data_IF_942475032749
#
_entry.id   IF_942475032749
#
_cell.length_a   1.000
_cell.length_b   1.000
_cell.length_c   1.000
_cell.angle_alpha   90.00
_cell.angle_beta   90.00
_cell.angle_gamma   90.00
#
_symmetry.space_group_name_H-M   'P 1'
#
loop_
_entity.id
_entity.type
_entity.pdbx_description
1 polymer ?
#
# COMPACT_ATOMS: atom_id res chain seq x y z
N UNK A 1 -5.65 7.31 -0.27
CA UNK A 1 -6.23 6.14 0.56
C UNK A 1 -4.93 5.42 1.34
N UNK A 2 -5.05 4.52 0.34
CA UNK A 2 -3.49 3.24 0.63
C UNK A 2 -2.47 3.56 1.81
N UNK A 3 -1.98 5.04 1.56
CA UNK A 3 -0.84 5.76 2.52
C UNK A 3 -1.13 5.95 3.62
N UNK A 4 -2.33 6.54 4.19
CA UNK A 4 -3.27 6.66 4.78
C UNK A 4 -3.61 5.92 5.60
N UNK A 5 -4.00 4.55 5.01
CA UNK A 5 -4.30 3.20 5.94
C UNK A 5 -3.03 2.65 6.13
N UNK A 6 -1.82 2.76 5.76
CA UNK A 6 -1.04 1.87 6.34
C UNK A 6 0.25 2.76 7.26
N UNK A 7 0.33 3.96 7.36
CA UNK A 7 0.14 4.62 8.70
C UNK A 7 1.71 5.09 8.34
N UNK A 8 2.24 6.50 9.25
CA UNK A 8 3.62 6.65 9.18
C UNK A 8 4.91 6.20 9.36
N UNK A 9 6.01 6.17 8.33
CA UNK A 9 6.95 4.96 8.34
C UNK A 9 7.72 4.57 9.83
N UNK A 10 7.61 5.52 10.75
CA UNK A 10 8.36 5.03 11.72
C UNK A 10 6.70 4.71 12.88
N UNK A 11 6.72 3.49 12.90
CA UNK A 11 5.09 3.07 13.49
C UNK A 11 4.81 3.57 15.14
N UNK A 12 5.94 4.20 15.65
CA UNK A 12 5.57 5.28 17.04
C UNK A 12 5.00 6.33 16.76
N UNK A 13 4.98 7.06 15.40
CA UNK A 13 4.25 8.37 14.73
C UNK A 13 3.23 7.81 13.93
N UNK A 14 2.69 6.46 13.84
CA UNK A 14 1.64 6.18 13.24
C UNK A 14 0.39 5.95 14.16
N UNK A 15 -0.52 6.33 13.42
CA UNK A 15 -2.01 6.48 14.08
C UNK A 15 -2.44 5.22 14.63
N UNK A 16 -3.30 4.57 15.57
CA UNK A 16 -3.67 3.51 16.04
C UNK A 16 -4.59 3.09 14.84
N UNK A 17 -5.19 1.68 14.92
CA UNK A 17 -6.39 1.32 13.67
C UNK A 17 -5.46 1.29 12.31
N UNK A 18 -4.02 1.92 11.85
CA UNK A 18 -3.09 1.63 10.80
C UNK A 18 -2.60 0.93 11.17
N UNK A 19 -1.78 0.12 9.62
CA UNK A 19 -1.36 -1.11 9.56
C UNK A 19 0.32 -1.08 10.18
N UNK A 20 0.84 0.24 10.04
CA UNK A 20 2.22 0.47 10.90
C UNK A 20 1.89 0.66 12.43
N UNK A 21 0.76 1.21 12.71
CA UNK A 21 0.51 1.73 14.26
C UNK A 21 0.43 0.31 15.05
N UNK A 22 -0.25 -0.49 14.70
CA UNK A 22 -0.90 -1.79 14.87
C UNK A 22 0.13 -2.93 15.06
N UNK A 23 0.59 -3.30 14.05
CA UNK A 23 1.37 -4.53 13.87
C UNK A 23 3.35 -4.14 13.61
N UNK A 24 3.69 -3.26 13.58
CA UNK A 24 4.99 -2.64 12.93
C UNK A 24 5.71 -2.28 14.47
N UNK A 25 7.00 -2.83 14.42
CA UNK A 25 7.85 -2.77 15.52
C UNK A 25 9.16 -1.92 16.02
N UNK A 26 9.38 -1.62 14.22
CA UNK A 26 10.19 -0.25 14.38
C UNK A 26 10.59 0.55 13.19
N UNK A 27 11.35 1.31 12.68
CA UNK A 27 11.04 1.72 11.25
C UNK A 27 11.56 0.96 10.25
N UNK A 28 12.63 -0.14 10.70
CA UNK A 28 13.55 -0.92 10.18
C UNK A 28 12.54 -2.32 10.00
N UNK A 29 11.45 -2.62 10.42
CA UNK A 29 10.54 -3.51 10.40
C UNK A 29 9.16 -2.94 10.50
N UNK A 30 8.68 -2.34 9.12
CA UNK A 30 7.64 -1.38 10.03
C UNK A 30 6.46 -2.39 8.62
N UNK A 31 6.64 -3.48 8.09
CA UNK A 31 6.05 -4.48 7.90
C UNK A 31 5.47 -4.18 6.13
N UNK A 32 5.24 -3.17 5.81
CA UNK A 32 4.45 -2.86 4.37
C UNK A 32 5.27 -1.70 3.90
N UNK A 33 5.46 -1.85 2.21
CA UNK A 33 5.56 -0.62 1.21
C UNK A 33 4.47 -0.28 0.41
N UNK A 34 4.02 0.94 0.13
CA UNK A 34 3.61 1.85 -0.83
C UNK A 34 4.64 2.52 -1.07
N UNK A 35 4.30 2.86 -2.78
CA UNK A 35 4.38 3.84 -3.73
C UNK A 35 4.49 5.22 -2.77
N UNK A 36 4.79 6.18 -2.85
CA UNK A 36 5.16 7.49 -2.27
C UNK A 36 4.33 8.70 -3.38
N UNK A 37 3.70 8.67 -4.98
CA UNK A 37 3.55 9.26 -5.65
C UNK A 37 3.31 8.07 -6.80
N UNK A 38 2.17 8.81 -7.37
CA UNK A 38 1.71 8.35 -9.00
C UNK A 38 2.91 8.01 -10.11
N UNK A 39 3.98 8.95 -9.68
CA UNK A 39 5.18 8.89 -10.55
C UNK A 39 6.09 7.38 -9.99
N UNK A 40 6.24 7.47 -8.53
CA UNK A 40 6.68 6.14 -8.40
C UNK A 40 6.19 4.78 -8.68
N UNK A 41 4.73 4.93 -8.02
CA UNK A 41 3.96 4.09 -8.39
C UNK A 41 4.04 3.33 -10.15
N UNK A 42 3.93 4.06 -10.90
CA UNK A 42 4.51 3.65 -12.60
C UNK A 42 5.62 3.29 -12.73
N UNK A 43 7.04 3.80 -12.07
CA UNK A 43 7.49 3.04 -12.07
C UNK A 43 7.91 1.09 -11.30
N UNK A 44 7.35 1.57 -10.34
CA UNK A 44 7.45 0.42 -9.44
C UNK A 44 6.42 -0.70 -9.77
N UNK A 45 5.65 -0.61 -10.23
CA UNK A 45 4.90 -1.70 -11.09
C UNK A 45 5.61 -2.67 -12.09
N UNK A 46 6.18 -1.51 -12.85
CA UNK A 46 6.72 -2.04 -14.22
C UNK A 46 8.42 -2.50 -13.73
N UNK A 47 8.31 -2.14 -12.41
CA UNK A 47 9.88 -3.56 -11.87
C UNK A 47 9.31 -5.03 -10.96
N UNK A 48 8.47 -4.77 -10.58
CA UNK A 48 8.27 -6.27 -9.79
C UNK A 48 6.66 -6.89 -11.03
N UNK A 49 6.46 -6.11 -11.95
CA UNK A 49 5.14 -7.13 -12.66
C UNK A 49 5.46 -6.82 -14.00
N UNK A 50 5.22 -7.65 -14.83
CA UNK A 50 5.19 -8.11 -16.25
C UNK A 50 3.71 -6.95 -16.46
N UNK A 51 3.45 -6.54 -17.83
CA UNK A 51 2.28 -6.20 -17.90
C UNK A 51 1.37 -7.48 -17.75
N UNK A 52 1.56 -8.66 -18.30
CA UNK A 52 0.63 -10.21 -18.51
C UNK A 52 0.48 -10.62 -17.12
N UNK A 53 1.01 -10.22 -16.41
CA UNK A 53 1.10 -10.70 -14.72
C UNK A 53 -0.38 -9.82 -13.60
N UNK A 54 -0.62 -8.19 -14.72
CA UNK A 54 -2.04 -7.69 -14.38
C UNK A 54 -2.98 -8.18 -14.83
N UNK A 55 -4.20 -8.51 -14.44
CA UNK A 55 -5.67 -9.23 -14.77
C UNK A 55 -6.53 -7.82 -14.63
N UNK A 56 -7.07 -7.60 -15.50
CA UNK A 56 -8.17 -6.71 -15.58
C UNK A 56 -9.39 -7.40 -15.89
N UNK A 57 -10.21 -7.03 -14.64
CA UNK A 57 -11.39 -7.87 -14.53
C UNK A 57 -12.40 -7.05 -13.35
N UNK A 58 -14.15 -7.48 -14.03
CA UNK A 58 -14.88 -6.94 -13.29
C UNK A 58 -15.35 -6.88 -11.64
N UNK A 59 -15.06 -6.09 -11.50
CA UNK A 59 -15.31 -6.22 -9.11
C UNK A 59 -17.13 -6.40 -9.09
N UNK A 60 -17.70 -7.78 -9.09
CA UNK A 60 -19.12 -7.57 -8.96
C UNK A 60 -19.37 -6.68 -7.83
N UNK A 61 -18.58 -6.12 -7.01
CA UNK A 61 -19.31 -5.23 -5.82
C UNK A 61 -19.81 -3.52 -5.91
N UNK A 62 -18.80 -3.05 -6.93
CA UNK A 62 -19.26 -2.05 -7.97
C UNK A 62 -20.41 -1.84 -8.45
N UNK A 63 -21.71 -2.63 -9.33
CA UNK A 63 -22.63 -3.23 -9.73
C UNK A 63 -23.96 -2.79 -8.83
N UNK A 64 -23.82 -2.56 -6.96
CA UNK A 64 -24.61 -2.53 -6.18
C UNK A 64 -23.98 -1.13 -4.89
N UNK A 65 -23.46 0.27 -5.89
CA UNK A 65 -22.86 1.39 -5.50
C UNK A 65 -23.23 2.18 -6.64
#
# INVERSE_FOLDING_TARGET
LVRHTIGSTDPLEASGGTIRGDFAVSVRKNIVHASDSPESARREISLFFDEKEIFDYPLLLEEHF
#
